data_IF_513788206174
#
_entry.id   IF_513788206174
#
_cell.length_a   1.000
_cell.length_b   1.000
_cell.length_c   1.000
_cell.angle_alpha   90.00
_cell.angle_beta   90.00
_cell.angle_gamma   90.00
#
_symmetry.space_group_name_H-M   'P 1'
#
loop_
_entity.id
_entity.type
_entity.pdbx_description
1 polymer ?
#
# COMPACT_ATOMS: atom_id res chain seq x y z
N UNK A 1 -3.45 -9.55 3.78
CA UNK A 1 -4.72 -8.80 2.57
C UNK A 1 -3.84 -8.01 1.06
N UNK A 2 -3.19 -7.55 1.42
CA UNK A 2 -2.00 -6.94 0.70
C UNK A 2 -1.69 -7.98 -0.87
N UNK A 3 -1.31 -9.39 -0.83
CA UNK A 3 -1.02 -10.29 -1.89
C UNK A 3 -2.05 -10.68 -2.02
N UNK A 4 -3.08 -10.81 -1.96
CA UNK A 4 -4.29 -11.38 -2.62
C UNK A 4 -5.15 -9.86 -3.74
N UNK A 5 -4.70 -8.54 -3.02
CA UNK A 5 -5.11 -7.29 -3.99
C UNK A 5 -4.27 -7.23 -5.08
N UNK A 6 -2.84 -7.61 -5.15
CA UNK A 6 -1.83 -7.98 -5.70
C UNK A 6 -2.33 -8.54 -7.19
N UNK A 7 -2.27 -9.53 -6.59
CA UNK A 7 -2.60 -10.73 -7.48
C UNK A 7 -3.88 -10.06 -8.41
N UNK A 8 -4.85 -9.55 -8.09
CA UNK A 8 -5.93 -9.08 -8.64
C UNK A 8 -5.85 -8.26 -9.63
N UNK A 9 -5.11 -6.98 -9.03
CA UNK A 9 -4.32 -5.68 -9.51
C UNK A 9 -3.41 -6.52 -10.94
N UNK A 10 -2.58 -7.68 -10.74
CA UNK A 10 -1.61 -8.00 -11.48
C UNK A 10 -2.30 -8.68 -12.98
N UNK A 11 -3.61 -9.12 -12.77
CA UNK A 11 -4.52 -10.02 -13.91
C UNK A 11 -5.19 -8.82 -14.06
N UNK A 12 -5.49 -7.70 -14.01
CA UNK A 12 -6.31 -6.09 -14.51
C UNK A 12 -5.38 -5.66 -15.56
N UNK A 13 -5.28 -5.27 -16.62
CA UNK A 13 -4.82 -4.42 -17.62
C UNK A 13 -4.93 -2.90 -17.16
N UNK A 14 -5.95 -2.88 -16.36
CA UNK A 14 -6.01 -1.02 -15.97
C UNK A 14 -5.00 -0.69 -14.82
N UNK A 15 -4.49 -2.16 -14.38
CA UNK A 15 -3.50 -1.08 -13.13
C UNK A 15 -1.82 -1.97 -13.67
N UNK A 16 -1.04 -1.13 -12.72
CA UNK A 16 -0.03 -1.36 -13.06
C UNK A 16 1.11 -1.27 -11.23
N UNK A 17 1.08 -2.42 -10.75
CA UNK A 17 2.12 -2.33 -9.69
C UNK A 17 3.41 -1.92 -9.74
N UNK A 18 3.83 -0.82 -9.25
CA UNK A 18 4.38 -0.21 -9.05
C UNK A 18 5.86 -0.33 -8.01
N UNK A 19 4.96 -0.16 -6.67
CA UNK A 19 5.63 -0.64 -5.85
C UNK A 19 4.54 -1.54 -4.61
N UNK A 20 5.42 -2.23 -3.63
CA UNK A 20 5.07 -2.87 -2.33
C UNK A 20 5.50 -2.63 -1.22
N UNK A 21 4.81 -2.69 -0.12
CA UNK A 21 5.33 -2.02 0.83
C UNK A 21 4.95 -2.45 2.21
N UNK A 22 6.21 -2.96 3.10
CA UNK A 22 6.04 -3.87 4.56
C UNK A 22 6.52 -3.08 5.64
N UNK A 23 6.31 -3.60 6.66
CA UNK A 23 6.84 -2.66 7.94
C UNK A 23 8.40 -3.74 7.98
N UNK A 24 9.23 -2.38 8.53
CA UNK A 24 10.48 -2.97 8.50
C UNK A 24 10.94 -4.05 9.46
N UNK A 25 12.24 -5.52 9.09
CA UNK A 25 12.59 -6.18 9.52
C UNK A 25 11.22 -7.51 9.35
N UNK A 26 10.30 -7.73 8.49
CA UNK A 26 9.30 -8.86 7.76
C UNK A 26 10.01 -9.18 6.89
N UNK A 27 9.99 -10.47 6.95
CA UNK A 27 10.75 -11.75 6.29
C UNK A 27 10.60 -11.22 4.67
N UNK A 28 9.36 -10.91 4.20
CA UNK A 28 9.27 -10.19 2.94
C UNK A 28 9.57 -9.02 1.98
N UNK A 29 11.04 -8.68 2.87
CA UNK A 29 11.92 -7.07 2.25
C UNK A 29 12.37 -7.55 1.12
N UNK A 30 12.42 -7.04 0.29
CA UNK A 30 13.31 -7.48 -1.12
C UNK A 30 12.87 -8.71 -1.72
N UNK A 31 12.04 -9.27 -1.51
CA UNK A 31 10.97 -10.42 -2.44
C UNK A 31 10.67 -9.75 -3.51
N UNK A 32 10.30 -10.17 -4.39
CA UNK A 32 9.90 -9.60 -5.51
C UNK A 32 8.02 -10.16 -5.57
N UNK A 33 7.20 -8.87 -5.65
CA UNK A 33 5.61 -8.90 -5.53
C UNK A 33 5.16 -10.00 -6.30
N UNK A 34 5.46 -9.63 -7.35
CA UNK A 34 4.85 -10.51 -8.46
C UNK A 34 5.03 -12.73 -8.02
N UNK A 35 6.52 -12.64 -7.49
CA UNK A 35 6.52 -14.04 -6.85
C UNK A 35 5.22 -13.97 -5.83
N UNK A 36 5.64 -13.21 -4.93
CA UNK A 36 4.56 -13.58 -3.28
C UNK A 36 3.58 -13.71 -3.50
N UNK A 37 2.88 -13.29 -4.86
CA UNK A 37 0.99 -13.26 -5.07
C UNK A 37 0.85 -13.84 -6.24
N UNK A 38 1.74 -15.14 -6.70
CA UNK A 38 1.57 -15.55 -7.96
C UNK A 38 1.01 -15.84 -8.92
N UNK A 39 1.61 -14.08 -9.35
CA UNK A 39 1.44 -13.46 -10.83
C UNK A 39 2.61 -13.64 -11.72
N UNK A 40 4.06 -14.56 -11.49
CA UNK A 40 5.61 -14.45 -12.00
C UNK A 40 6.02 -13.57 -11.53
N UNK A 41 7.10 -13.61 -12.22
CA UNK A 41 8.24 -12.53 -11.36
C UNK A 41 7.66 -11.15 -12.12
N UNK A 42 7.95 -9.97 -11.33
CA UNK A 42 6.95 -8.54 -12.31
C UNK A 42 8.10 -7.72 -11.99
N UNK A 43 9.51 -7.58 -10.93
CA UNK A 43 10.53 -6.65 -10.99
C UNK A 43 10.47 -5.29 -9.87
N UNK A 44 9.18 -5.79 -8.52
CA UNK A 44 8.59 -4.91 -8.02
C UNK A 44 9.18 -5.75 -6.52
N UNK A 45 10.06 -4.91 -6.47
CA UNK A 45 10.88 -5.51 -4.86
C UNK A 45 9.90 -4.69 -3.65
N UNK A 46 9.64 -5.92 -2.75
CA UNK A 46 9.10 -5.30 -1.78
C UNK A 46 9.62 -4.64 -0.62
N UNK A 47 9.43 -3.57 -0.41
CA UNK A 47 10.04 -2.06 0.64
C UNK A 47 9.76 -1.74 2.03
N UNK A 48 10.43 -1.41 2.94
CA UNK A 48 10.42 -0.55 3.68
C UNK A 48 10.19 1.34 3.41
N UNK A 49 10.59 1.41 2.52
CA UNK A 49 9.97 3.17 2.15
C UNK A 49 9.72 3.43 0.81
N UNK A 50 8.34 4.26 0.62
CA UNK A 50 7.86 4.30 -0.83
C UNK A 50 8.81 4.92 -1.93
N UNK A 51 9.15 3.73 -2.63
CA UNK A 51 10.02 3.87 -3.66
C UNK A 51 9.08 4.61 -5.13
N UNK A 52 9.42 5.62 -5.57
CA UNK A 52 8.61 6.37 -6.90
C UNK A 52 7.56 7.03 -6.41
N UNK A 53 6.58 7.20 -7.35
CA UNK A 53 5.92 7.98 -7.37
C UNK A 53 4.46 7.24 -8.00
N UNK A 54 3.74 6.11 -7.00
CA UNK A 54 2.36 5.76 -7.56
C UNK A 54 1.23 6.91 -7.56
N UNK A 55 0.95 6.78 -8.42
CA UNK A 55 -0.97 7.76 -8.40
C UNK A 55 -1.78 6.80 -7.21
N UNK A 56 -1.46 6.38 -6.82
CA UNK A 56 -2.23 5.50 -5.33
C UNK A 56 -1.69 4.26 -4.87
N UNK A 57 -1.91 4.78 -3.65
CA UNK A 57 -1.62 3.27 -2.59
C UNK A 57 -2.59 2.95 -1.91
N UNK A 58 -3.10 1.26 -1.96
CA UNK A 58 -3.97 0.19 -1.58
C UNK A 58 -3.68 -0.04 -0.17
N UNK A 59 -4.22 0.16 0.56
CA UNK A 59 -3.61 -0.11 2.17
C UNK A 59 -5.03 -0.54 2.70
N UNK A 60 -4.64 -2.13 3.31
CA UNK A 60 -5.41 -2.88 4.34
C UNK A 60 -4.38 -3.34 5.29
N UNK A 61 -3.78 -2.75 6.41
CA UNK A 61 -2.45 -2.54 7.27
C UNK A 61 -3.35 -2.61 8.74
N UNK A 62 -3.04 -1.94 9.44
CA UNK A 62 -3.35 -1.12 10.61
C UNK A 62 -3.56 -0.01 10.58
N UNK A 63 -4.61 0.26 11.74
CA UNK A 63 -4.83 1.90 12.16
C UNK A 63 -3.95 2.41 11.64
N UNK A 64 -2.59 2.07 12.16
CA UNK A 64 -1.36 2.96 12.83
C UNK A 64 -0.56 3.34 11.47
N UNK A 65 -0.72 1.66 10.74
CA UNK A 65 0.15 1.83 9.19
C UNK A 65 -0.80 3.40 8.35
N UNK A 66 -1.80 2.77 8.58
CA UNK A 66 -2.59 4.09 7.62
C UNK A 66 -2.68 5.45 7.67
N UNK A 67 -2.17 5.81 9.06
CA UNK A 67 -2.28 6.85 9.35
C UNK A 67 -0.91 7.81 8.58
N UNK A 68 0.53 6.27 9.02
CA UNK A 68 1.58 6.89 8.13
C UNK A 68 1.37 6.80 7.09
N UNK A 69 0.86 6.01 6.12
CA UNK A 69 0.73 6.28 4.58
C UNK A 69 0.04 7.24 4.04
N UNK A 70 -1.20 7.80 4.97
CA UNK A 70 -2.06 9.35 5.32
C UNK A 70 -1.10 10.38 4.89
N UNK A 71 0.09 10.35 6.15
CA UNK A 71 0.97 11.38 5.93
C UNK A 71 1.40 11.57 4.90
N UNK A 72 2.43 10.53 4.09
CA UNK A 72 3.28 10.27 2.68
C UNK A 72 2.34 10.77 1.65
N UNK A 73 1.12 9.96 1.45
CA UNK A 73 0.00 10.28 0.74
C UNK A 73 -0.05 11.83 0.44
N UNK A 74 -0.80 12.18 1.47
CA UNK A 74 -0.67 13.72 1.38
C UNK A 74 0.72 14.80 0.90
N UNK A 75 1.71 14.21 1.77
CA UNK A 75 2.88 15.15 1.08
C UNK A 75 3.36 14.71 -0.21
N UNK A 76 3.39 13.99 -0.89
CA UNK A 76 3.00 13.78 -2.11
C UNK A 76 2.37 13.90 -2.96
N UNK A 77 0.74 14.20 -2.77
CA UNK A 77 -0.30 14.24 -3.68
C UNK A 77 -0.43 12.87 -4.14
N UNK A 78 -0.78 11.77 -3.41
CA UNK A 78 -0.74 10.78 -4.07
C UNK A 78 -2.18 9.98 -3.52
N UNK A 79 -3.06 9.75 -4.45
CA UNK A 79 -4.58 8.94 -3.91
C UNK A 79 -4.21 7.88 -2.94
N UNK A 80 -4.80 8.02 -1.89
CA UNK A 80 -5.15 6.81 -0.79
C UNK A 80 -6.61 6.13 -0.96
N UNK A 81 -6.43 4.51 -1.11
CA UNK A 81 -7.91 3.72 -0.73
C UNK A 81 -7.33 2.86 0.64
N UNK A 82 -7.97 3.30 1.33
CA UNK A 82 -7.72 2.23 2.91
C UNK A 82 -8.93 1.23 2.83
N UNK A 83 -8.94 0.05 3.19
CA UNK A 83 -10.05 -1.11 3.41
C UNK A 83 -9.55 -1.05 5.08
N UNK A 84 -8.40 -0.84 6.04
CA UNK A 84 -7.98 -0.90 7.18
C UNK A 84 -9.61 -1.02 8.25
N UNK A 85 -10.09 -1.44 9.08
CA UNK A 85 -10.93 -1.69 10.00
C UNK A 85 -10.20 -1.52 11.21
N UNK A 86 -10.97 -1.56 12.37
CA UNK A 86 -10.76 -0.80 13.77
C UNK A 86 -10.14 0.37 14.26
N UNK A 87 -10.42 1.10 13.30
CA UNK A 87 -9.96 2.37 13.58
C UNK A 87 -10.48 3.07 14.89
N UNK A 88 -9.94 4.29 15.58
CA UNK A 88 -10.22 5.02 16.42
C UNK A 88 -11.34 5.94 15.97
N UNK A 89 -11.85 6.95 16.73
CA UNK A 89 -12.25 8.21 16.26
C UNK A 89 -11.99 9.63 16.00
N UNK A 90 -10.52 9.26 16.27
CA UNK A 90 -9.06 10.12 16.19
C UNK A 90 -8.67 9.66 14.94
N UNK A 91 -8.77 8.65 14.25
CA UNK A 91 -7.87 8.05 13.13
C UNK A 91 -9.02 8.27 12.19
N UNK A 92 -10.11 8.03 12.31
CA UNK A 92 -10.98 8.49 11.33
C UNK A 92 -11.20 9.95 11.10
N UNK A 93 -11.18 10.58 12.25
CA UNK A 93 -10.83 12.08 12.04
C UNK A 93 -9.79 12.68 11.39
N UNK A 94 -8.64 11.92 11.47
CA UNK A 94 -7.66 12.02 10.74
C UNK A 94 -7.36 12.13 9.18
N UNK A 95 -8.19 10.91 8.88
CA UNK A 95 -8.14 10.55 7.77
C UNK A 95 -9.21 11.57 6.78
N UNK A 96 -10.25 11.74 7.19
CA UNK A 96 -11.70 12.77 7.12
C UNK A 96 -10.71 14.20 6.36
N UNK A 97 -10.08 14.74 7.29
CA UNK A 97 -9.05 15.89 7.47
C UNK A 97 -8.41 15.67 5.95
N UNK A 98 -7.91 14.77 6.31
CA UNK A 98 -6.77 14.92 4.89
C UNK A 98 -7.45 14.17 3.44
N UNK A 99 -8.67 14.04 3.85
CA UNK A 99 -9.76 14.10 2.09
C UNK A 99 -10.51 15.63 1.93
N UNK A 100 -10.24 16.28 2.68
CA UNK A 100 -11.12 17.35 2.56
C UNK A 100 -9.90 18.52 1.28
#
# INVERSE_FOLDING_TARGET
>A
MGRRVAALAAGDRRFELVAAMEAGGHEALGADLGSLCGAGAMGVAVSEHLQGSPDVIVDFSTPEGTLHWLGVARDRGIALVTGTTGMTDSHRAAVADAAS
#
